data_IF_470950505322
#
_entry.id   IF_470950505322
#
_cell.length_a   1.000
_cell.length_b   1.000
_cell.length_c   1.000
_cell.angle_alpha   90.00
_cell.angle_beta   90.00
_cell.angle_gamma   90.00
#
_symmetry.space_group_name_H-M   'P 1'
#
loop_
_entity.id
_entity.type
_entity.pdbx_description
1 polymer ?
#
# COMPACT_ATOMS: atom_id res chain seq x y z
N UNK A 1 12.47 8.36 73.65
CA UNK A 1 11.59 9.37 73.51
C UNK A 1 10.19 9.50 72.64
N UNK A 2 9.37 9.43 72.86
CA UNK A 2 7.56 9.92 72.06
C UNK A 2 7.47 8.71 71.00
N UNK A 3 6.36 8.01 71.47
CA UNK A 3 5.20 8.42 71.24
C UNK A 3 4.49 8.72 69.74
N UNK A 4 3.58 8.08 69.29
CA UNK A 4 2.62 8.04 68.37
C UNK A 4 1.26 8.88 69.01
N UNK A 5 1.00 9.73 68.01
CA UNK A 5 -0.84 9.86 68.27
C UNK A 5 -1.21 10.57 66.39
N UNK A 6 -2.34 10.18 66.20
CA UNK A 6 -3.14 10.84 65.01
C UNK A 6 -4.10 12.05 65.35
N UNK A 7 -4.55 12.28 64.06
CA UNK A 7 -5.70 13.19 63.76
C UNK A 7 -5.88 14.57 63.24
N UNK A 8 -6.52 14.89 62.17
CA UNK A 8 -7.19 16.03 61.97
C UNK A 8 -6.73 16.95 60.90
N UNK A 9 -7.33 17.98 59.84
CA UNK A 9 -8.62 17.99 59.33
C UNK A 9 -8.55 19.27 59.40
N UNK A 10 -8.92 19.94 57.87
CA UNK A 10 -9.69 21.23 58.03
C UNK A 10 -9.73 21.20 56.80
N UNK A 11 -10.93 21.88 55.87
CA UNK A 11 -11.52 22.65 54.81
C UNK A 11 -11.76 23.35 55.19
N UNK A 12 -11.88 24.87 54.61
CA UNK A 12 -11.94 25.97 54.82
C UNK A 12 -12.36 26.33 53.76
N UNK A 13 -13.98 26.15 53.51
CA UNK A 13 -14.54 27.36 52.07
C UNK A 13 -14.42 28.95 52.90
N UNK A 14 -13.79 29.52 51.53
CA UNK A 14 -14.50 30.94 52.04
C UNK A 14 -15.68 30.91 50.21
N UNK A 15 -16.74 31.95 50.38
CA UNK A 15 -17.68 31.93 49.60
C UNK A 15 -18.60 33.32 50.25
N UNK A 16 -18.53 33.64 49.15
CA UNK A 16 -19.57 35.70 49.22
C UNK A 16 -19.22 36.84 49.58
N UNK A 17 -19.23 37.75 48.56
CA UNK A 17 -19.06 39.51 49.01
C UNK A 17 -20.04 39.71 47.37
N UNK A 18 -21.36 39.88 47.62
CA UNK A 18 -21.81 40.97 46.62
C UNK A 18 -22.10 41.98 46.67
N UNK A 19 -21.92 43.33 45.88
CA UNK A 19 -22.60 44.57 45.35
C UNK A 19 -23.61 44.40 44.81
N UNK A 20 -24.72 45.07 45.42
CA UNK A 20 -25.57 45.04 44.77
C UNK A 20 -25.84 46.73 44.46
N UNK A 21 -26.11 46.90 43.65
CA UNK A 21 -25.99 48.34 42.90
C UNK A 21 -27.65 48.59 42.10
N UNK A 22 -28.82 48.40 42.63
CA UNK A 22 -29.88 48.96 42.14
C UNK A 22 -30.22 49.82 41.31
N UNK A 23 -30.25 49.98 40.02
CA UNK A 23 -31.69 51.26 39.61
C UNK A 23 -32.85 50.29 38.70
N UNK A 24 -33.96 51.01 38.94
CA UNK A 24 -35.28 51.12 38.48
C UNK A 24 -35.79 50.18 37.79
N UNK A 25 -37.05 49.53 37.89
CA UNK A 25 -38.10 48.47 37.47
C UNK A 25 -38.45 49.89 35.94
N UNK A 26 -38.56 48.68 34.83
CA UNK A 26 -39.52 49.16 33.79
C UNK A 26 -39.56 47.62 32.99
N UNK A 27 -41.01 47.30 33.32
CA UNK A 27 -41.65 45.97 32.22
C UNK A 27 -42.85 46.76 31.23
N UNK A 28 -42.83 46.36 30.34
CA UNK A 28 -43.89 45.17 30.35
C UNK A 28 -43.27 45.00 28.52
N UNK A 29 -43.58 43.52 28.46
CA UNK A 29 -43.85 43.02 27.37
C UNK A 29 -42.94 42.16 25.99
N UNK A 30 -42.92 41.28 25.79
CA UNK A 30 -42.55 40.24 24.74
C UNK A 30 -41.88 40.51 23.11
N UNK A 31 -41.11 40.44 22.42
CA UNK A 31 -41.28 40.29 21.25
C UNK A 31 -39.65 40.50 20.48
N UNK A 32 -38.86 39.33 19.93
CA UNK A 32 -38.49 39.48 18.69
C UNK A 32 -37.28 40.03 18.88
N UNK A 33 -35.95 39.23 18.19
CA UNK A 33 -35.12 39.24 17.65
C UNK A 33 -34.06 40.15 17.80
N UNK A 34 -32.62 39.88 18.50
CA UNK A 34 -31.89 40.44 18.50
C UNK A 34 -30.56 38.87 18.05
N UNK A 35 -30.39 38.70 16.84
CA UNK A 35 -29.22 37.97 16.61
C UNK A 35 -27.88 38.14 17.08
N UNK A 36 -27.74 37.73 17.94
CA UNK A 36 -26.52 37.85 18.62
C UNK A 36 -25.46 36.42 17.70
N UNK A 37 -24.47 36.95 16.66
CA UNK A 37 -23.89 36.71 16.23
C UNK A 37 -22.78 35.48 16.69
N UNK A 38 -23.06 34.72 17.22
CA UNK A 38 -22.03 33.27 17.79
C UNK A 38 -21.08 33.51 16.54
N UNK A 39 -19.52 33.81 17.05
CA UNK A 39 -18.42 33.03 16.20
C UNK A 39 -19.10 31.80 15.79
N UNK A 40 -19.60 31.01 14.86
CA UNK A 40 -19.52 30.04 14.39
C UNK A 40 -17.76 29.71 14.02
N UNK A 41 -17.33 29.60 14.77
CA UNK A 41 -16.27 28.69 14.44
C UNK A 41 -16.51 27.67 13.77
N UNK A 42 -15.89 27.81 12.12
CA UNK A 42 -16.57 27.10 11.09
C UNK A 42 -16.00 25.84 11.49
N UNK A 43 -16.57 24.76 12.26
CA UNK A 43 -15.72 23.21 12.06
C UNK A 43 -15.37 23.09 10.94
N UNK A 44 -13.95 23.18 10.87
CA UNK A 44 -13.09 22.26 9.73
C UNK A 44 -13.75 21.26 9.32
N UNK A 45 -14.09 20.89 8.11
CA UNK A 45 -14.19 19.56 7.20
C UNK A 45 -13.34 18.36 7.65
N UNK A 46 -13.59 17.67 8.13
CA UNK A 46 -12.23 16.35 8.05
C UNK A 46 -11.46 16.40 7.36
N UNK A 47 -12.44 16.23 5.97
CA UNK A 47 -11.34 16.58 4.76
C UNK A 47 -10.69 17.85 4.43
N UNK A 48 -10.70 18.99 5.07
CA UNK A 48 -9.39 19.92 4.98
C UNK A 48 -8.54 19.91 5.48
N UNK A 49 -8.66 18.78 6.40
CA UNK A 49 -7.39 18.66 7.57
C UNK A 49 -6.39 17.47 6.76
N UNK A 50 -6.92 16.79 6.27
CA UNK A 50 -6.34 15.94 5.18
C UNK A 50 -6.18 16.22 3.52
N UNK A 51 -6.39 17.77 3.21
CA UNK A 51 -6.02 18.17 2.38
C UNK A 51 -4.79 18.11 1.50
N UNK A 52 -3.71 17.51 1.83
CA UNK A 52 -2.53 17.14 1.18
C UNK A 52 -2.50 15.62 0.97
N UNK A 53 -3.05 14.82 1.92
CA UNK A 53 -3.36 13.44 1.11
C UNK A 53 -4.09 13.08 -0.06
N UNK A 54 -5.23 14.29 0.24
CA UNK A 54 -5.96 13.99 -0.95
C UNK A 54 -5.44 14.79 -2.36
N UNK A 55 -4.52 15.91 -2.32
CA UNK A 55 -3.58 16.36 -3.26
C UNK A 55 -3.46 15.45 -3.48
N UNK A 56 -2.33 14.45 -3.06
CA UNK A 56 -1.03 13.27 -3.41
C UNK A 56 -1.83 12.02 -3.77
N UNK A 57 -3.03 11.78 -4.01
CA UNK A 57 -3.46 11.01 -4.06
C UNK A 57 -4.02 10.88 -5.76
N UNK A 58 -4.67 12.52 -5.52
CA UNK A 58 -4.84 12.47 -6.82
C UNK A 58 -3.50 12.54 -7.90
N UNK A 59 -2.40 12.99 -7.22
CA UNK A 59 -1.37 12.44 -8.52
C UNK A 59 -1.21 11.56 -8.72
N UNK A 60 -1.40 10.23 -7.69
CA UNK A 60 -0.98 9.06 -7.54
C UNK A 60 -1.90 8.50 -8.99
N UNK A 61 -3.48 8.84 -8.90
CA UNK A 61 -4.52 8.39 -9.11
C UNK A 61 -4.40 8.63 -10.55
N UNK A 62 -4.08 9.81 -11.00
CA UNK A 62 -3.94 10.27 -12.31
C UNK A 62 -3.11 10.21 -13.06
N UNK A 63 -1.98 9.60 -12.53
CA UNK A 63 -0.42 9.62 -13.05
C UNK A 63 -0.54 8.47 -14.54
N UNK A 64 -1.55 7.84 -14.68
CA UNK A 64 -1.15 7.37 -15.73
C UNK A 64 -0.20 6.46 -16.32
N UNK A 65 0.96 6.53 -16.66
CA UNK A 65 1.56 5.33 -17.57
C UNK A 65 3.33 6.43 -16.46
N UNK A 66 3.41 6.81 -15.69
CA UNK A 66 4.24 7.47 -15.06
C UNK A 66 4.95 6.69 -13.97
N UNK A 67 6.22 7.02 -14.16
CA UNK A 67 6.91 5.83 -13.05
C UNK A 67 6.62 6.80 -11.76
N UNK A 68 7.11 5.91 -10.77
CA UNK A 68 6.85 5.57 -9.26
C UNK A 68 8.01 6.92 -8.64
N UNK A 69 9.01 6.85 -9.43
CA UNK A 69 10.09 7.81 -8.92
C UNK A 69 9.46 9.74 -9.44
N UNK A 70 8.79 9.35 -10.30
CA UNK A 70 8.01 10.95 -11.41
C UNK A 70 6.52 10.76 -10.32
N UNK A 71 6.10 10.07 -9.92
CA UNK A 71 4.72 10.29 -8.63
C UNK A 71 5.32 10.91 -7.65
N UNK A 72 6.57 10.21 -7.11
CA UNK A 72 7.23 10.62 -5.98
C UNK A 72 7.59 11.65 -5.89
N UNK A 73 8.23 12.13 -6.57
CA UNK A 73 9.01 13.30 -7.11
C UNK A 73 7.47 14.85 -6.65
N UNK A 74 6.59 14.56 -7.23
CA UNK A 74 5.84 15.90 -7.52
C UNK A 74 4.45 15.01 -5.66
N UNK A 75 4.95 14.41 -4.95
CA UNK A 75 4.04 14.28 -3.89
C UNK A 75 4.86 15.05 -2.86
N UNK A 76 3.66 15.83 -1.67
CA UNK A 76 4.09 16.26 -0.86
C UNK A 76 5.37 15.46 0.29
N UNK A 77 5.95 16.27 0.43
CA UNK A 77 7.34 15.76 1.50
C UNK A 77 6.54 15.89 2.42
N UNK A 78 7.17 14.32 3.41
CA UNK A 78 6.79 14.41 4.56
C UNK A 78 7.57 13.51 5.47
N UNK A 79 7.74 13.48 6.59
CA UNK A 79 8.90 12.48 8.10
C UNK A 79 8.65 10.96 7.43
N UNK A 80 7.62 10.48 6.77
CA UNK A 80 7.56 9.38 6.43
C UNK A 80 6.90 9.21 4.92
N UNK A 81 7.71 8.92 3.99
CA UNK A 81 7.04 8.56 2.63
C UNK A 81 5.95 7.48 2.46
N UNK A 82 5.47 7.69 0.99
CA UNK A 82 4.31 6.29 0.94
C UNK A 82 4.86 5.22 0.46
N UNK A 83 4.99 4.15 0.90
CA UNK A 83 5.74 3.12 0.37
C UNK A 83 5.74 2.72 -1.62
N UNK A 84 6.27 2.74 -2.26
CA UNK A 84 6.83 2.77 -3.51
C UNK A 84 5.76 1.63 -4.07
N UNK A 85 5.62 0.70 -3.59
CA UNK A 85 4.93 -0.41 -3.81
C UNK A 85 2.90 0.08 -3.75
N UNK A 86 2.54 0.71 -2.74
CA UNK A 86 1.16 1.29 -1.87
C UNK A 86 1.27 2.61 -3.85
N UNK A 87 2.15 3.17 -4.01
CA UNK A 87 2.07 4.21 -5.26
C UNK A 87 2.00 3.23 -6.67
N UNK A 88 2.70 2.49 -6.94
CA UNK A 88 2.35 1.55 -8.06
C UNK A 88 0.83 0.62 -7.93
N UNK A 89 0.67 0.49 -6.95
CA UNK A 89 -0.76 -0.34 -7.03
C UNK A 89 -1.91 0.34 -7.12
N UNK A 90 -1.61 1.69 -6.66
CA UNK A 90 -3.20 2.38 -6.35
C UNK A 90 -2.66 3.11 -8.16
N UNK A 91 -1.47 3.68 -8.31
CA UNK A 91 -1.75 4.15 -9.80
C UNK A 91 -2.27 2.85 -10.84
N UNK A 92 -2.04 1.86 -10.79
CA UNK A 92 -2.54 0.39 -11.63
C UNK A 92 -4.19 0.38 -11.81
N UNK A 93 -4.39 0.79 -10.29
CA UNK A 93 -5.92 0.73 -10.21
C UNK A 93 -6.32 1.39 -9.43
N UNK A 94 -6.64 2.86 -9.92
CA UNK A 94 -7.30 3.72 -9.24
C UNK A 94 -8.68 4.02 -8.79
N UNK A 95 -9.34 2.83 -9.73
CA UNK A 95 -11.01 3.03 -9.52
C UNK A 95 -11.26 1.87 -8.19
N UNK A 96 -10.29 1.40 -7.68
CA UNK A 96 -10.11 0.28 -6.33
C UNK A 96 -9.78 1.51 -5.11
N UNK A 97 -9.50 2.40 -5.32
CA UNK A 97 -8.96 3.10 -3.97
C UNK A 97 -9.91 3.71 -3.30
N UNK A 98 -9.68 3.90 -2.38
CA UNK A 98 -10.86 3.72 -1.35
C UNK A 98 -10.22 4.89 0.00
N UNK A 99 -10.71 5.33 0.72
CA UNK A 99 -10.64 6.66 2.00
C UNK A 99 -11.53 6.12 2.75
N UNK A 100 -11.69 6.18 4.15
CA UNK A 100 -12.29 6.67 5.08
C UNK A 100 -11.82 7.26 6.66
N UNK A 101 -12.57 7.87 7.60
CA UNK A 101 -12.58 8.16 8.63
C UNK A 101 -13.07 7.39 9.89
N UNK A 102 -12.38 7.39 10.66
CA UNK A 102 -12.05 6.86 12.35
C UNK A 102 -11.17 7.65 13.11
N UNK A 103 -12.09 8.16 13.97
CA UNK A 103 -11.40 8.26 15.48
C UNK A 103 -10.78 6.80 16.36
N UNK A 104 -9.82 6.34 16.14
CA UNK A 104 -9.08 5.29 15.64
C UNK A 104 -8.75 5.07 17.72
N UNK A 105 -8.01 6.27 18.56
CA UNK A 105 -7.16 6.60 19.32
C UNK A 105 -8.86 7.01 20.69
N UNK A 106 -9.82 7.43 20.19
CA UNK A 106 -10.93 7.73 20.82
C UNK A 106 -10.35 9.78 21.33
N UNK A 107 -9.70 10.13 21.07
CA UNK A 107 -9.27 11.53 20.94
C UNK A 107 -9.93 12.68 20.59
N UNK A 108 -11.33 12.07 19.91
CA UNK A 108 -12.20 13.09 18.95
C UNK A 108 -11.69 13.82 17.62
N UNK A 109 -10.44 13.76 17.47
CA UNK A 109 -9.68 13.49 15.90
C UNK A 109 -9.83 11.86 15.11
N UNK A 110 -10.55 11.81 14.19
CA UNK A 110 -10.13 10.94 13.18
C UNK A 110 -9.07 11.11 12.64
N UNK A 111 -8.48 9.61 12.48
CA UNK A 111 -7.55 9.48 11.56
C UNK A 111 -8.23 8.88 10.16
N UNK A 112 -7.36 9.07 8.74
CA UNK A 112 -7.42 9.14 7.70
C UNK A 112 -6.89 7.59 7.12
N UNK A 113 -8.47 6.64 7.00
CA UNK A 113 -7.55 5.52 6.78
C UNK A 113 -8.08 5.10 5.22
N UNK A 114 -7.08 5.10 4.43
CA UNK A 114 -6.52 4.51 2.78
C UNK A 114 -6.52 3.33 2.58
N UNK A 115 -7.84 2.35 1.68
CA UNK A 115 -7.71 0.92 1.26
C UNK A 115 -7.99 0.90 -0.10
N UNK A 116 -7.29 -0.04 -0.70
CA UNK A 116 -7.92 -0.72 -1.88
C UNK A 116 -9.19 -1.71 -1.81
N UNK A 117 -10.05 -1.32 -2.40
CA UNK A 117 -10.81 -2.57 -2.64
C UNK A 117 -11.18 -3.38 -3.61
N UNK A 118 -10.84 -4.74 -2.55
CA UNK A 118 -11.19 -5.80 -3.51
C UNK A 118 -12.64 -6.28 -4.44
N UNK A 119 -12.51 -7.71 -5.01
CA UNK A 119 -14.79 -7.75 -5.62
C UNK A 119 -15.00 -7.33 -3.53
N UNK A 120 -16.21 -7.00 -3.72
CA UNK A 120 -17.33 -6.98 -2.87
C UNK A 120 -16.54 -5.89 -1.42
N UNK A 121 -16.65 -6.45 -0.05
CA UNK A 121 -16.57 -5.55 0.66
C UNK A 121 -15.17 -5.64 1.31
N UNK A 122 -14.33 -6.55 0.56
CA UNK A 122 -13.11 -6.85 0.99
C UNK A 122 -12.12 -5.96 0.66
N UNK A 123 -11.28 -4.98 1.63
CA UNK A 123 -9.81 -3.74 1.66
C UNK A 123 -9.46 -4.04 1.96
N UNK A 124 -8.52 -3.84 1.18
CA UNK A 124 -6.94 -4.30 1.68
C UNK A 124 -5.95 -3.03 1.81
N UNK A 125 -5.78 -2.60 3.46
CA UNK A 125 -5.59 -1.22 3.96
C UNK A 125 -4.06 -0.77 3.12
N UNK A 126 -3.87 0.03 2.48
CA UNK A 126 -2.75 0.48 2.19
C UNK A 126 -2.18 1.87 2.87
N UNK A 127 -2.33 2.86 3.64
CA UNK A 127 -2.33 3.58 4.36
C UNK A 127 -3.27 3.82 5.69
N UNK A 128 -2.60 4.28 6.78
CA UNK A 128 -2.80 5.05 8.23
C UNK A 128 -2.50 6.64 8.04
N UNK A 129 -3.00 7.62 8.33
CA UNK A 129 -2.63 8.93 8.47
C UNK A 129 -3.25 9.47 9.88
N UNK A 130 -2.67 10.35 10.26
CA UNK A 130 -2.90 10.65 11.46
C UNK A 130 -2.27 12.26 11.16
N UNK A 131 -2.82 13.34 12.41
CA UNK A 131 -2.62 14.43 12.36
C UNK A 131 -1.41 14.67 13.00
N UNK A 132 -0.13 15.20 12.81
CA UNK A 132 1.02 15.56 13.65
C UNK A 132 0.98 16.43 13.61
N UNK A 133 1.03 17.05 14.80
CA UNK A 133 1.04 18.88 15.03
C UNK A 133 -0.11 19.99 14.06
N UNK A 134 -1.17 18.81 13.81
CA UNK A 134 -2.37 19.48 12.69
C UNK A 134 -1.63 18.97 11.18
N UNK A 135 -0.70 18.51 11.03
CA UNK A 135 -0.48 18.11 9.53
C UNK A 135 -0.37 16.69 9.17
N UNK A 136 -1.14 16.40 8.32
CA UNK A 136 -1.19 14.18 7.83
C UNK A 136 0.25 14.12 7.43
N UNK A 137 0.47 12.79 8.39
CA UNK A 137 1.53 11.94 8.37
C UNK A 137 1.24 10.62 8.32
N UNK A 138 1.74 9.91 7.39
CA UNK A 138 1.50 8.67 7.59
C UNK A 138 2.45 7.76 8.77
N UNK A 139 1.19 7.17 9.17
CA UNK A 139 1.45 6.49 10.44
C UNK A 139 2.12 4.81 10.09
N UNK A 140 1.62 4.12 8.87
CA UNK A 140 1.65 2.34 8.18
C UNK A 140 0.72 2.85 7.61
N UNK A 141 1.82 1.83 6.20
CA UNK A 141 1.40 1.06 4.74
C UNK A 141 1.28 -0.23 5.11
N UNK A 142 0.16 -0.85 4.10
CA UNK A 142 0.03 -1.76 3.94
C UNK A 142 0.59 -1.92 2.64
N UNK A 143 1.38 -3.06 1.96
CA UNK A 143 1.81 -3.26 0.84
C UNK A 143 1.86 -4.96 0.06
N UNK A 144 1.99 -4.73 -1.43
CA UNK A 144 1.88 -5.84 -1.36
C UNK A 144 2.75 -5.90 -2.61
N UNK A 145 4.38 -6.30 -2.75
CA UNK A 145 5.54 -6.22 -3.73
C UNK A 145 4.65 -7.15 -4.73
N UNK A 146 4.82 -6.34 -6.20
CA UNK A 146 4.22 -6.70 -7.53
C UNK A 146 4.45 -8.47 -7.79
N UNK A 147 6.01 -8.70 -7.14
CA UNK A 147 6.55 -9.96 -7.94
C UNK A 147 6.52 -11.39 -6.92
N UNK A 148 6.00 -10.97 -5.68
CA UNK A 148 6.24 -12.05 -4.53
C UNK A 148 7.78 -11.49 -3.38
N UNK A 149 7.98 -11.29 -2.59
CA UNK A 149 8.59 -10.74 -1.17
C UNK A 149 8.24 -10.18 -0.39
N UNK A 150 8.59 -8.81 -0.23
CA UNK A 150 7.56 -8.07 0.79
C UNK A 150 5.97 -8.13 0.99
N UNK A 151 5.98 -8.25 1.76
CA UNK A 151 4.43 -7.64 2.34
C UNK A 151 4.50 -6.94 3.37
N UNK A 152 3.35 -6.55 3.84
CA UNK A 152 3.09 -5.44 4.58
C UNK A 152 1.64 -5.40 5.07
N UNK A 153 0.84 -6.07 6.22
CA UNK A 153 -0.44 -5.41 6.52
C UNK A 153 -0.73 -4.75 7.81
N UNK A 154 -1.90 -3.99 7.70
CA UNK A 154 -2.06 -3.56 8.84
C UNK A 154 -3.50 -3.99 9.56
N UNK A 155 -2.87 -4.07 10.65
CA UNK A 155 -4.52 -4.31 11.42
C UNK A 155 -4.79 -3.02 12.54
N UNK A 156 -6.02 -2.72 12.63
CA UNK A 156 -6.74 -1.42 13.33
C UNK A 156 -7.33 -2.08 14.56
N UNK A 157 -6.96 -1.52 16.36
CA UNK A 157 -7.94 -2.27 16.97
C UNK A 157 -8.23 -0.40 18.10
N UNK A 158 -10.00 -1.16 18.22
CA UNK A 158 -10.46 -0.04 18.80
C UNK A 158 -10.36 0.91 19.78
N UNK A 159 -8.97 0.85 20.47
CA UNK A 159 -8.03 1.37 21.47
C UNK A 159 -7.14 2.26 20.54
N UNK A 160 -7.05 2.64 19.35
CA UNK A 160 -5.70 3.32 18.69
C UNK A 160 -4.52 2.46 18.93
N UNK A 161 -4.74 1.28 18.71
CA UNK A 161 -3.30 0.30 18.85
C UNK A 161 -3.22 -0.46 17.41
N UNK A 162 -2.29 0.08 16.38
CA UNK A 162 -1.97 -1.04 15.18
C UNK A 162 -0.34 -1.44 14.77
N UNK A 163 -1.22 -2.89 14.97
CA UNK A 163 -0.68 -3.67 14.23
C UNK A 163 0.38 -3.94 12.76
N UNK A 164 1.42 -3.53 12.79
CA UNK A 164 2.23 -3.86 11.39
C UNK A 164 2.73 -4.99 11.40
N UNK A 165 1.97 -5.88 10.24
CA UNK A 165 2.71 -7.03 10.06
C UNK A 165 3.37 -7.08 8.80
N UNK A 166 4.85 -7.16 8.68
CA UNK A 166 6.23 -7.25 7.40
C UNK A 166 6.34 -8.60 7.78
N UNK A 167 6.31 -9.41 6.18
CA UNK A 167 6.53 -10.73 6.09
C UNK A 167 7.11 -10.99 4.34
N UNK A 168 7.96 -11.89 4.49
CA UNK A 168 8.33 -12.30 3.53
C UNK A 168 7.28 -13.49 2.49
N UNK A 169 7.06 -13.08 1.18
CA UNK A 169 5.76 -13.89 0.65
C UNK A 169 6.24 -15.06 0.56
N UNK A 170 7.31 -15.72 1.15
CA UNK A 170 7.99 -17.32 0.10
C UNK A 170 7.87 -18.01 1.87
N UNK A 171 8.45 -17.43 2.92
CA UNK A 171 8.36 -18.11 3.87
C UNK A 171 7.09 -17.58 4.84
N UNK A 172 6.34 -16.43 4.84
CA UNK A 172 5.90 -16.31 5.82
C UNK A 172 6.57 -15.78 6.88
N UNK A 173 7.83 -15.63 7.11
CA UNK A 173 8.50 -15.05 8.09
C UNK A 173 8.71 -13.50 8.17
N UNK A 174 8.32 -12.94 9.56
CA UNK A 174 8.72 -11.27 9.72
C UNK A 174 8.37 -10.95 10.55
N UNK A 175 7.82 -9.38 10.76
CA UNK A 175 8.23 -8.95 12.21
C UNK A 175 7.06 -8.26 12.09
N UNK A 176 6.22 -8.65 13.39
CA UNK A 176 5.00 -7.60 13.79
C UNK A 176 5.55 -6.78 14.71
N UNK A 177 5.11 -5.29 14.62
CA UNK A 177 4.82 -4.59 15.56
C UNK A 177 3.99 -3.42 15.84
N UNK A 178 3.38 -3.65 17.69
CA UNK A 178 2.60 -3.05 18.04
C UNK A 178 2.97 -1.82 18.29
N UNK A 179 2.02 -0.80 17.86
CA UNK A 179 2.26 0.43 18.11
C UNK A 179 0.99 0.84 18.66
N UNK A 180 1.00 2.04 19.62
CA UNK A 180 0.06 2.63 19.91
C UNK A 180 0.18 4.47 19.57
N UNK A 181 -1.12 4.53 18.76
CA UNK A 181 -1.75 6.17 18.91
C UNK A 181 -1.73 6.76 19.93
N UNK A 182 -1.28 7.97 20.29
CA UNK A 182 -1.56 8.86 21.54
C UNK A 182 -1.76 10.51 20.26
N UNK A 183 -3.29 10.64 19.90
CA UNK A 183 -3.14 11.56 18.88
C UNK A 183 -2.21 12.06 18.18
N UNK A 184 -2.38 13.72 18.66
CA UNK A 184 -0.73 14.01 18.12
C UNK A 184 -0.13 14.09 18.44
N UNK A 185 0.77 13.48 19.35
CA UNK A 185 1.87 13.23 19.85
C UNK A 185 2.42 12.01 18.88
N UNK A 186 1.75 11.15 18.16
CA UNK A 186 2.59 10.32 17.39
C UNK A 186 2.38 8.93 18.09
N UNK A 187 3.30 7.99 17.39
CA UNK A 187 3.00 6.53 18.16
C UNK A 187 4.05 5.63 19.62
N UNK A 188 3.51 5.70 20.15
CA UNK A 188 4.21 4.80 21.21
C UNK A 188 4.58 2.97 20.68
N UNK A 189 5.82 2.54 20.72
CA UNK A 189 6.04 1.67 20.33
C UNK A 189 5.73 0.07 21.77
N UNK A 190 4.81 -0.63 21.55
CA UNK A 190 4.09 -1.40 22.85
C UNK A 190 5.14 -2.85 22.52
N UNK A 191 5.52 -3.30 21.75
CA UNK A 191 5.81 -4.52 21.41
C UNK A 191 6.47 -4.73 19.54
N UNK A 192 7.65 -5.29 19.32
CA UNK A 192 8.15 -6.03 18.31
C UNK A 192 8.52 -7.13 18.56
N UNK A 193 7.63 -8.29 17.28
CA UNK A 193 8.34 -9.31 17.81
C UNK A 193 8.17 -10.35 16.23
N UNK A 194 9.08 -11.44 16.34
CA UNK A 194 9.29 -11.88 15.25
C UNK A 194 7.87 -12.61 14.92
N UNK A 195 7.40 -12.89 13.63
CA UNK A 195 6.18 -13.80 13.57
C UNK A 195 6.35 -14.83 11.88
N UNK A 196 5.65 -15.70 12.32
CA UNK A 196 4.89 -16.47 11.08
C UNK A 196 3.64 -15.89 10.75
N UNK A 197 3.45 -15.23 9.24
CA UNK A 197 2.11 -14.64 9.11
C UNK A 197 1.24 -16.37 8.84
N UNK A 198 1.47 -17.17 9.00
CA UNK A 198 0.57 -18.49 9.24
C UNK A 198 0.10 -18.85 10.52
N UNK A 199 0.74 -18.20 11.38
CA UNK A 199 0.19 -18.68 13.05
C UNK A 199 -0.66 -18.40 13.12
N UNK A 200 -1.52 -19.40 13.78
CA UNK A 200 -3.58 -18.73 14.49
C UNK A 200 -2.94 -19.02 15.58
N UNK A 201 -1.93 -18.34 15.97
CA UNK A 201 -2.06 -17.08 17.48
C UNK A 201 -1.25 -16.28 17.03
N UNK A 202 -1.31 -15.73 16.14
CA UNK A 202 -0.53 -14.69 15.90
C UNK A 202 -1.11 -13.20 16.76
N UNK A 203 -2.00 -12.85 16.59
CA UNK A 203 -2.72 -11.92 17.55
C UNK A 203 -2.45 -11.69 18.96
N UNK A 204 -2.75 -13.22 19.78
CA UNK A 204 -2.34 -13.43 21.08
C UNK A 204 -0.70 -13.49 21.40
N UNK A 205 -0.03 -13.27 20.52
CA UNK A 205 1.84 -13.17 20.85
C UNK A 205 1.37 -11.38 21.09
N UNK A 206 0.22 -10.36 20.92
CA UNK A 206 0.76 -9.44 21.30
C UNK A 206 -0.27 -8.84 21.96
N UNK A 207 -0.86 -9.50 22.62
CA UNK A 207 -2.32 -9.79 23.46
C UNK A 207 -3.37 -9.21 22.79
N UNK A 208 -3.61 -9.39 21.48
CA UNK A 208 -5.25 -8.83 21.05
C UNK A 208 -5.63 -10.29 20.90
N UNK A 209 -7.12 -10.00 20.18
CA UNK A 209 -7.89 -11.17 19.86
C UNK A 209 -8.61 -10.53 18.34
N UNK A 210 -9.48 -11.35 17.66
CA UNK A 210 -10.20 -10.75 16.15
C UNK A 210 -11.50 -10.28 16.65
N UNK A 211 -11.75 -9.98 17.90
CA UNK A 211 -13.16 -9.42 18.47
C UNK A 211 -12.56 -7.88 18.77
N UNK A 212 -11.11 -7.62 19.45
CA UNK A 212 -10.82 -6.30 19.55
C UNK A 212 -10.35 -5.69 18.19
N UNK A 213 -10.30 -6.44 17.03
CA UNK A 213 -9.82 -6.08 15.52
C UNK A 213 -10.93 -4.87 15.04
N UNK A 214 -10.84 -3.58 14.60
CA UNK A 214 -11.45 -2.90 13.79
C UNK A 214 -11.23 -3.43 12.17
N UNK A 215 -12.49 -4.00 12.22
CA UNK A 215 -12.09 -4.89 10.92
C UNK A 215 -12.64 -3.92 9.55
N UNK A 216 -11.75 -3.92 8.27
CA UNK A 216 -12.18 -2.84 7.26
C UNK A 216 -13.88 -2.59 6.87
N UNK A 217 -14.55 -3.95 7.03
CA UNK A 217 -16.07 -3.82 6.54
C UNK A 217 -16.57 -3.04 7.89
N UNK A 218 -16.32 -2.37 8.77
CA UNK A 218 -16.71 -1.60 9.76
C UNK A 218 -16.20 0.16 9.14
N UNK A 219 -15.83 0.16 8.60
CA UNK A 219 -15.74 1.94 8.19
C UNK A 219 -16.42 2.23 7.24
N UNK A 220 -16.47 3.56 6.72
CA UNK A 220 -17.57 3.97 6.26
C UNK A 220 -16.49 4.80 5.02
N UNK A 221 -16.39 3.70 3.75
CA UNK A 221 -15.72 3.83 2.81
C UNK A 221 -16.18 5.11 1.87
N UNK A 222 -15.42 5.68 1.12
CA UNK A 222 -15.89 6.73 0.48
C UNK A 222 -14.60 7.05 -0.79
N UNK A 223 -14.69 6.98 -1.86
CA UNK A 223 -14.41 7.05 -3.18
C UNK A 223 -13.47 8.61 -3.42
N UNK A 224 -12.34 8.22 -4.01
CA UNK A 224 -11.56 9.66 -4.25
C UNK A 224 -12.17 10.19 -5.72
N UNK A 225 -12.17 11.71 -5.79
CA UNK A 225 -12.01 12.28 -6.65
C UNK A 225 -10.75 12.24 -7.47
N UNK A 226 -10.51 11.88 -8.65
CA UNK A 226 -9.59 11.98 -9.34
C UNK A 226 -9.84 12.09 -11.20
N UNK A 227 -8.97 13.14 -11.98
CA UNK A 227 -8.79 12.81 -13.46
C UNK A 227 -8.28 11.77 -13.88
N UNK A 228 -9.24 10.70 -14.89
CA UNK A 228 -8.32 9.84 -15.45
C UNK A 228 -7.23 10.21 -16.82
N UNK A 229 -6.23 9.78 -16.40
CA UNK A 229 -4.77 10.19 -17.65
C UNK A 229 -5.91 10.21 -18.79
N UNK A 230 -5.27 10.75 -19.76
CA UNK A 230 -5.60 10.48 -21.56
C UNK A 230 -5.28 9.62 -22.31
N UNK A 231 -4.18 9.21 -21.96
CA UNK A 231 -3.80 8.14 -22.68
C UNK A 231 -3.97 6.72 -21.89
N UNK A 232 -5.04 6.55 -21.15
CA UNK A 232 -5.91 5.47 -20.97
C UNK A 232 -6.84 5.20 -21.53
N UNK A 233 -7.94 6.31 -21.77
CA UNK A 233 -8.99 6.44 -22.37
C UNK A 233 -8.75 5.55 -23.76
N UNK A 234 -7.54 5.14 -24.05
CA UNK A 234 -7.86 4.38 -25.18
C UNK A 234 -8.10 2.64 -25.07
N UNK A 235 -8.50 2.50 -23.71
CA UNK A 235 -8.91 0.89 -23.66
C UNK A 235 -10.08 0.88 -22.53
N UNK A 236 -10.28 2.17 -22.19
CA UNK A 236 -12.19 1.84 -21.35
C UNK A 236 -12.89 3.12 -22.34
N UNK A 237 -13.35 2.53 -23.26
CA UNK A 237 -14.51 2.99 -23.56
C UNK A 237 -15.70 1.47 -23.22
N UNK A 238 -16.53 1.21 -22.42
CA UNK A 238 -17.54 1.46 -22.63
C UNK A 238 -17.62 0.66 -20.42
N UNK A 239 -18.21 2.02 -20.10
CA UNK A 239 -18.80 1.44 -18.69
C UNK A 239 -19.56 2.79 -18.80
N UNK A 240 -20.78 2.98 -19.50
CA UNK A 240 -21.61 3.88 -18.92
C UNK A 240 -23.11 3.33 -18.37
N UNK A 241 -23.53 2.65 -17.92
CA UNK A 241 -24.67 2.03 -17.86
C UNK A 241 -25.38 2.72 -16.60
N UNK A 242 -26.18 3.83 -16.86
CA UNK A 242 -27.00 4.68 -16.15
C UNK A 242 -28.26 3.64 -15.83
N UNK A 243 -28.21 3.68 -14.15
CA UNK A 243 -29.80 2.98 -13.79
C UNK A 243 -31.12 3.27 -14.28
N UNK A 244 -31.76 2.00 -14.10
CA UNK A 244 -33.20 2.39 -14.24
C UNK A 244 -33.02 0.79 -13.89
N UNK A 245 -34.82 0.81 -12.92
CA UNK A 245 -35.09 -0.56 -12.58
C UNK A 245 -36.01 -1.48 -13.56
N UNK A 246 -36.39 -2.40 -13.59
CA UNK A 246 -37.44 -3.18 -14.30
C UNK A 246 -36.92 -5.10 -14.08
N UNK A 247 -38.21 -5.70 -14.17
CA UNK A 247 -38.03 -6.99 -13.08
C UNK A 247 -37.65 -7.65 -14.02
N UNK A 248 -37.48 -9.10 -13.33
CA UNK A 248 -38.01 -10.61 -13.63
C UNK A 248 -37.22 -11.62 -14.55
N UNK A 249 -36.28 -12.54 -13.62
CA UNK A 249 -36.17 -13.83 -14.33
C UNK A 249 -35.43 -14.40 -14.63
N UNK A 250 -34.21 -15.34 -14.73
CA UNK A 250 -33.96 -16.71 -14.87
C UNK A 250 -34.36 -17.24 -16.13
N UNK A 251 -33.67 -17.64 -17.12
CA UNK A 251 -32.65 -19.18 -16.73
C UNK A 251 -31.64 -19.04 -17.61
N UNK A 252 -30.69 -19.55 -17.26
CA UNK A 252 -29.29 -20.86 -18.09
C UNK A 252 -27.99 -20.58 -17.95
N UNK A 253 -26.92 -20.90 -17.68
CA UNK A 253 -25.70 -20.55 -18.18
C UNK A 253 -25.20 -20.75 -19.26
N UNK A 254 -24.11 -19.20 -19.88
CA UNK A 254 -23.34 -19.82 -21.02
C UNK A 254 -21.76 -19.75 -20.40
N UNK A 255 -21.24 -20.32 -20.41
CA UNK A 255 -19.66 -20.89 -19.88
C UNK A 255 -18.96 -19.86 -20.83
N UNK A 256 -18.90 -18.31 -20.34
CA UNK A 256 -18.16 -17.66 -20.66
C UNK A 256 -16.41 -18.16 -21.16
N UNK A 257 -15.90 -18.46 -22.49
CA UNK A 257 -14.99 -18.84 -22.71
C UNK A 257 -13.84 -17.48 -22.94
N UNK A 258 -13.08 -17.17 -21.65
CA UNK A 258 -12.31 -16.13 -21.95
C UNK A 258 -11.06 -16.59 -22.74
N UNK A 259 -11.16 -16.06 -24.46
CA UNK A 259 -9.61 -15.95 -25.00
C UNK A 259 -8.66 -16.31 -24.33
N UNK A 260 -7.89 -17.12 -23.92
CA UNK A 260 -6.61 -16.92 -23.51
C UNK A 260 -5.67 -16.18 -24.37
N UNK A 261 -5.08 -15.30 -24.32
CA UNK A 261 -4.15 -14.54 -25.29
C UNK A 261 -2.83 -15.35 -25.55
N UNK A 262 -2.49 -16.15 -26.88
CA UNK A 262 -1.64 -17.43 -26.91
C UNK A 262 -0.40 -16.98 -27.02
N UNK A 263 0.69 -17.23 -26.36
CA UNK A 263 2.12 -17.25 -27.13
C UNK A 263 2.75 -18.46 -26.39
N UNK A 264 4.13 -18.38 -27.05
CA UNK A 264 4.94 -19.26 -26.40
C UNK A 264 5.67 -19.94 -25.02
N UNK A 265 4.98 -18.53 -24.03
CA UNK A 265 5.30 -18.45 -23.05
C UNK A 265 3.89 -18.04 -22.14
N UNK A 266 3.89 -19.36 -21.32
CA UNK A 266 2.59 -19.63 -20.64
C UNK A 266 2.59 -19.44 -18.84
N UNK A 267 1.53 -19.65 -18.18
CA UNK A 267 1.87 -19.40 -16.76
C UNK A 267 2.48 -20.70 -16.49
N UNK A 268 2.52 -22.37 -16.88
CA UNK A 268 2.82 -23.55 -16.59
C UNK A 268 4.34 -23.11 -16.61
N UNK A 269 4.96 -22.55 -17.56
CA UNK A 269 6.00 -22.67 -17.68
C UNK A 269 6.82 -21.58 -16.92
N UNK A 270 5.87 -20.10 -16.52
CA UNK A 270 6.50 -19.33 -15.46
C UNK A 270 6.51 -19.61 -14.11
N UNK A 271 5.63 -20.80 -13.80
CA UNK A 271 5.49 -21.56 -12.51
C UNK A 271 6.47 -22.55 -12.59
N UNK A 272 7.16 -23.46 -13.40
CA UNK A 272 8.04 -24.45 -13.72
C UNK A 272 9.49 -23.50 -13.47
N UNK A 273 9.67 -22.38 -13.83
CA UNK A 273 10.47 -21.46 -14.15
C UNK A 273 11.25 -21.04 -12.84
N UNK A 274 9.90 -20.64 -12.04
CA UNK A 274 10.40 -20.24 -11.05
C UNK A 274 10.15 -21.38 -9.56
N UNK A 275 9.82 -22.74 -9.81
CA UNK A 275 10.25 -24.02 -8.69
C UNK A 275 11.66 -23.62 -9.41
N UNK A 276 12.15 -24.02 -10.28
CA UNK A 276 13.66 -24.44 -11.02
C UNK A 276 14.84 -23.35 -10.07
N UNK A 277 14.16 -21.74 -10.05
CA UNK A 277 15.45 -20.47 -9.78
C UNK A 277 15.42 -20.52 -7.95
N UNK A 278 13.98 -21.10 -7.74
CA UNK A 278 14.37 -21.71 -6.37
C UNK A 278 15.36 -22.98 -5.54
N UNK A 279 15.10 -23.77 -6.46
CA UNK A 279 16.20 -25.05 -6.25
C UNK A 279 17.48 -25.04 -6.97
N UNK A 280 17.92 -24.61 -8.09
CA UNK A 280 19.15 -23.95 -8.46
C UNK A 280 19.43 -23.01 -7.46
N UNK A 281 19.13 -21.79 -7.24
CA UNK A 281 19.79 -20.87 -6.36
C UNK A 281 20.20 -21.93 -4.68
N UNK A 282 19.10 -22.62 -4.28
CA UNK A 282 19.88 -23.12 -2.68
C UNK A 282 20.99 -24.19 -3.47
N UNK A 283 20.93 -24.76 -3.96
CA UNK A 283 22.08 -25.77 -4.58
C UNK A 283 23.30 -24.95 -5.28
N UNK A 284 22.95 -23.91 -5.63
CA UNK A 284 24.50 -22.81 -5.95
C UNK A 284 25.22 -21.54 -4.50
N UNK A 285 24.25 -22.11 -3.33
CA UNK A 285 24.65 -21.50 -2.18
C UNK A 285 24.15 -20.02 -2.33
N UNK A 286 23.04 -19.43 -2.95
CA UNK A 286 22.40 -18.21 -3.41
C UNK A 286 21.06 -18.63 -3.09
N UNK A 287 20.26 -18.77 -2.14
CA UNK A 287 18.79 -18.56 -1.56
C UNK A 287 18.29 -17.49 -1.88
N UNK A 288 17.17 -17.05 -1.95
CA UNK A 288 16.02 -15.92 -2.04
C UNK A 288 16.02 -15.28 -3.24
N UNK A 289 16.61 -16.44 -4.48
CA UNK A 289 15.89 -15.40 -6.33
C UNK A 289 14.62 -14.91 -5.72
N UNK A 290 14.06 -13.97 -6.21
CA UNK A 290 12.97 -12.75 -6.10
C UNK A 290 12.84 -12.95 -7.50
N UNK A 291 11.27 -12.77 -7.94
CA UNK A 291 11.35 -12.60 -9.35
C UNK A 291 10.95 -11.03 -9.37
N UNK A 292 11.21 -10.77 -10.37
CA UNK A 292 11.39 -8.85 -10.52
C UNK A 292 12.84 -8.79 -10.53
N UNK A 293 13.00 -7.68 -10.72
CA UNK A 293 14.33 -6.57 -10.40
C UNK A 293 13.77 -6.17 -9.37
N UNK A 294 15.26 -5.89 -8.29
CA UNK A 294 14.57 -5.45 -6.66
C UNK A 294 14.75 -4.01 -6.52
N UNK A 295 15.78 -3.62 -7.66
CA UNK A 295 15.91 -2.12 -7.85
C UNK A 295 15.42 -1.26 -8.71
N UNK A 296 13.90 -0.97 -8.35
CA UNK A 296 13.61 -0.22 -9.71
C UNK A 296 12.69 -0.96 -10.28
N UNK A 297 12.10 0.08 -11.30
CA UNK A 297 11.48 -0.45 -12.55
C UNK A 297 11.98 -0.40 -13.71
N UNK A 298 12.59 -1.38 -14.17
CA UNK A 298 13.56 -1.46 -15.13
C UNK A 298 12.60 -1.60 -16.72
N UNK A 299 12.70 -0.66 -17.04
CA UNK A 299 11.84 -0.60 -18.72
C UNK A 299 13.38 -1.53 -19.86
N UNK A 300 12.51 -2.01 -20.92
CA UNK A 300 13.34 -2.14 -21.81
C UNK A 300 14.25 -1.39 -22.57
N UNK A 301 13.69 0.14 -22.81
CA UNK A 301 15.00 1.11 -22.79
C UNK A 301 15.82 1.48 -21.65
N UNK A 302 15.92 0.75 -20.75
CA UNK A 302 17.30 1.03 -19.89
C UNK A 302 17.86 -0.78 -20.07
N UNK A 303 17.88 -0.99 -21.37
CA UNK A 303 18.63 -2.26 -21.65
C UNK A 303 19.85 -2.32 -22.51
N UNK A 304 21.11 -2.67 -22.17
CA UNK A 304 22.53 -2.03 -22.61
C UNK A 304 22.95 -3.60 -22.13
N UNK A 305 23.52 -3.84 -23.84
CA UNK A 305 24.96 -4.44 -23.84
C UNK A 305 26.14 -3.79 -23.31
N UNK A 306 27.21 -4.78 -22.72
CA UNK A 306 28.25 -4.24 -21.90
C UNK A 306 29.12 -3.65 -22.70
N UNK A 307 28.61 -3.40 -24.03
CA UNK A 307 29.73 -2.27 -24.83
C UNK A 307 29.24 -1.18 -24.43
N UNK A 308 27.87 -0.77 -24.64
CA UNK A 308 27.01 0.26 -24.59
C UNK A 308 26.05 0.53 -25.33
N UNK A 309 25.74 -0.28 -26.40
CA UNK A 309 24.93 -0.46 -27.23
C UNK A 309 23.36 -1.03 -26.57
N UNK A 310 22.13 -0.16 -27.16
CA UNK A 310 21.06 -0.54 -26.76
C UNK A 310 20.61 -1.94 -27.22
N UNK A 311 19.87 -2.85 -26.46
CA UNK A 311 19.37 -4.05 -26.05
C UNK A 311 17.82 -3.83 -27.64
N UNK A 312 17.76 -4.22 -27.91
CA UNK A 312 16.67 -4.99 -28.90
C UNK A 312 15.87 -5.71 -27.94
N UNK A 313 15.29 -5.00 -27.38
CA UNK A 313 14.01 -6.17 -26.16
C UNK A 313 12.53 -5.17 -25.93
N UNK A 314 11.66 -6.20 -25.42
CA UNK A 314 10.84 -5.89 -24.93
C UNK A 314 10.68 -6.80 -24.29
N UNK A 315 9.08 -6.31 -22.77
CA UNK A 315 9.02 -7.03 -22.14
C UNK A 315 8.01 -7.61 -22.54
N UNK A 316 7.54 -9.40 -22.24
CA UNK A 316 6.27 -9.73 -22.60
C UNK A 316 5.73 -10.94 -21.63
N UNK A 317 4.71 -11.23 -21.82
CA UNK A 317 3.84 -11.72 -20.65
C UNK A 317 3.60 -13.25 -21.17
N UNK A 318 3.41 -12.98 -22.24
CA UNK A 318 2.97 -14.24 -23.41
C UNK A 318 4.57 -14.70 -24.21
N UNK A 319 5.36 -14.27 -24.15
CA UNK A 319 6.76 -14.16 -24.99
C UNK A 319 6.36 -13.75 -26.65
N UNK A 320 5.12 -13.41 -26.76
CA UNK A 320 4.80 -12.82 -28.29
C UNK A 320 5.42 -11.27 -28.48
N UNK A 321 5.21 -10.67 -29.52
CA UNK A 321 6.26 -9.51 -29.78
C UNK A 321 7.21 -9.42 -30.85
N UNK A 322 7.41 -7.99 -31.26
CA UNK A 322 8.23 -7.94 -32.09
C UNK A 322 9.88 -7.63 -32.43
N UNK A 323 10.38 -7.62 -31.11
CA UNK A 323 11.46 -7.17 -30.56
C UNK A 323 12.52 -8.81 -30.55
N UNK A 324 13.82 -8.10 -30.84
CA UNK A 324 14.73 -9.16 -31.21
C UNK A 324 14.72 -10.37 -29.29
N UNK A 325 14.69 -9.81 -28.45
CA UNK A 325 14.65 -10.33 -27.28
C UNK A 325 13.20 -10.07 -26.23
N UNK A 326 12.43 -11.00 -26.50
CA UNK A 326 11.31 -10.87 -25.70
C UNK A 326 11.43 -11.26 -24.37
N UNK A 327 11.69 -9.96 -23.23
CA UNK A 327 11.91 -10.87 -21.98
C UNK A 327 10.44 -11.08 -21.47
N UNK A 328 10.60 -12.84 -21.16
CA UNK A 328 9.67 -13.31 -20.48
C UNK A 328 9.07 -13.20 -18.81
N UNK A 329 10.55 -13.35 -18.24
CA UNK A 329 10.31 -13.61 -16.91
C UNK A 329 11.81 -13.03 -16.50
N UNK A 330 11.95 -12.41 -14.56
CA UNK A 330 13.49 -11.86 -14.22
C UNK A 330 13.62 -12.22 -13.34
N UNK A 331 14.58 -12.85 -12.44
CA UNK A 331 14.99 -12.76 -11.01
C UNK A 331 15.86 -12.03 -10.95
N UNK A 332 15.90 -11.44 -9.49
CA UNK A 332 16.73 -11.16 -8.33
C UNK A 332 17.09 -11.96 -7.48
N UNK A 333 19.11 -11.71 -6.80
CA UNK A 333 19.09 -12.15 -5.75
C UNK A 333 20.30 -11.39 -5.07
N UNK A 334 19.72 -10.28 -3.89
CA UNK A 334 20.49 -9.42 -2.98
C UNK A 334 21.19 -10.05 -2.18
N UNK A 335 21.68 -11.57 -1.12
CA UNK A 335 21.81 -11.93 0.24
C UNK A 335 22.99 -11.43 -0.21
N UNK A 336 24.14 -11.50 -1.26
CA UNK A 336 25.68 -11.07 -1.04
C UNK A 336 25.47 -9.74 -0.91
N UNK A 337 24.97 -8.63 -1.01
CA UNK A 337 25.30 -7.40 -1.26
C UNK A 337 26.62 -6.98 -1.03
N UNK A 338 27.51 -6.14 -1.68
CA UNK A 338 27.17 -5.23 -2.96
C UNK A 338 26.66 -6.64 -3.84
N UNK A 339 27.50 -8.01 -4.14
CA UNK A 339 27.08 -9.11 -5.13
C UNK A 339 25.86 -9.18 -5.45
N UNK A 340 25.03 -8.50 -6.46
CA UNK A 340 24.00 -9.08 -7.01
C UNK A 340 23.73 -9.85 -7.94
N UNK A 341 22.79 -10.46 -8.41
CA UNK A 341 22.91 -11.60 -9.41
C UNK A 341 20.86 -11.13 -9.81
N UNK A 342 21.12 -10.23 -11.23
CA UNK A 342 20.04 -10.37 -11.89
C UNK A 342 20.10 -11.20 -13.23
N UNK A 343 18.93 -11.89 -13.43
CA UNK A 343 18.73 -13.02 -14.66
C UNK A 343 17.25 -12.19 -15.29
N UNK A 344 18.10 -12.18 -16.65
CA UNK A 344 16.30 -12.34 -17.62
C UNK A 344 16.49 -12.82 -18.63
N UNK A 345 14.91 -13.41 -18.43
CA UNK A 345 14.86 -14.92 -19.34
C UNK A 345 14.08 -14.34 -20.90
N UNK A 346 14.59 -14.46 -21.78
CA UNK A 346 13.93 -13.71 -22.53
C UNK A 346 13.75 -15.04 -23.92
N UNK A 347 12.86 -14.84 -24.74
CA UNK A 347 12.80 -15.59 -25.82
C UNK A 347 13.38 -14.89 -27.16
N UNK A 348 14.37 -15.51 -28.35
CA UNK A 348 14.71 -14.95 -29.24
C UNK A 348 13.66 -14.61 -30.01
N UNK A 349 13.87 -13.50 -31.22
CA UNK A 349 13.02 -13.64 -32.26
C UNK A 349 13.04 -14.76 -33.36
N UNK A 350 14.00 -15.81 -33.24
CA UNK A 350 13.69 -17.33 -33.74
C UNK A 350 12.59 -18.60 -32.74
N UNK A 351 12.55 -17.56 -31.61
CA UNK A 351 11.96 -18.60 -30.83
C UNK A 351 12.50 -19.62 -29.89
N UNK A 352 14.10 -19.15 -30.26
CA UNK A 352 14.88 -19.83 -29.20
C UNK A 352 14.77 -19.48 -27.29
N UNK A 353 15.06 -19.88 -26.67
CA UNK A 353 15.16 -19.32 -25.06
C UNK A 353 16.84 -18.59 -25.03
N UNK A 354 16.76 -18.01 -24.36
CA UNK A 354 18.24 -17.41 -23.77
C UNK A 354 18.20 -16.36 -22.59
N UNK A 355 18.86 -15.95 -21.72
CA UNK A 355 19.07 -15.55 -20.43
C UNK A 355 20.27 -14.98 -20.44
N UNK A 356 20.03 -14.09 -19.78
CA UNK A 356 21.11 -13.06 -19.54
C UNK A 356 21.84 -12.56 -18.12
N UNK A 357 22.65 -12.24 -17.71
CA UNK A 357 22.91 -11.86 -16.33
C UNK A 357 23.14 -10.60 -16.26
N UNK A 358 23.25 -9.70 -15.10
CA UNK A 358 23.47 -8.57 -15.08
C UNK A 358 23.72 -8.61 -13.67
N UNK A 359 25.11 -7.58 -12.98
CA UNK A 359 25.71 -7.80 -12.00
C UNK A 359 25.44 -6.30 -11.29
N UNK A 360 24.66 -5.22 -12.17
CA UNK A 360 24.17 -4.21 -11.82
C UNK A 360 23.04 -3.67 -10.79
N UNK A 361 23.73 -3.10 -10.25
CA UNK A 361 23.02 -2.64 -8.64
C UNK A 361 22.24 -1.77 -8.87
N UNK A 362 22.33 -0.53 -9.78
CA UNK A 362 21.93 0.77 -9.33
C UNK A 362 21.65 1.41 -10.64
N UNK A 363 21.08 2.11 -11.48
CA UNK A 363 20.71 3.32 -12.33
C UNK A 363 20.26 3.80 -13.20
N UNK A 364 20.05 4.14 -14.22
CA UNK A 364 19.52 4.97 -15.30
C UNK A 364 19.73 3.28 -16.75
N UNK A 365 20.57 2.39 -16.53
CA UNK A 365 21.07 1.76 -17.50
C UNK A 365 21.35 0.53 -16.38
N UNK A 366 20.81 -0.97 -17.43
CA UNK A 366 21.39 -2.59 -17.27
C UNK A 366 22.05 -2.65 -18.23
N UNK A 367 22.92 -3.38 -17.71
CA UNK A 367 23.78 -3.80 -18.68
C UNK A 367 23.83 -5.42 -18.40
N UNK A 368 23.66 -6.43 -19.54
CA UNK A 368 23.17 -7.65 -19.93
C UNK A 368 24.25 -8.51 -20.77
N UNK A 369 24.56 -9.28 -20.33
CA UNK A 369 25.21 -10.19 -21.17
C UNK A 369 24.89 -11.70 -20.86
N UNK A 370 24.94 -12.46 -21.82
CA UNK A 370 24.22 -13.34 -21.75
C UNK A 370 24.85 -14.32 -20.62
N UNK A 371 24.15 -15.41 -20.29
CA UNK A 371 25.36 -15.86 -18.86
C UNK A 371 25.95 -17.35 -19.21
N UNK A 372 26.51 -17.65 -18.43
CA UNK A 372 27.34 -18.81 -18.74
C UNK A 372 27.00 -20.11 -18.25
N UNK A 373 26.27 -19.65 -17.36
CA UNK A 373 25.59 -20.90 -16.18
C UNK A 373 24.80 -21.90 -17.23
N UNK A 374 25.20 -23.19 -17.67
CA UNK A 374 24.82 -24.17 -18.17
C UNK A 374 23.47 -24.51 -17.78
N UNK A 375 23.17 -24.58 -16.22
CA UNK A 375 21.75 -25.00 -16.07
C UNK A 375 21.04 -24.02 -16.11
N UNK A 376 20.84 -23.12 -15.63
CA UNK A 376 20.22 -21.96 -16.01
C UNK A 376 19.26 -22.06 -17.74
N UNK A 377 20.68 -22.02 -18.62
CA UNK A 377 20.33 -21.59 -19.70
C UNK A 377 19.43 -23.05 -20.85
N UNK A 378 20.10 -24.36 -20.32
CA UNK A 378 19.85 -26.04 -20.11
C UNK A 378 17.88 -25.63 -19.92
N UNK A 379 17.51 -25.63 -18.79
CA UNK A 379 16.83 -25.44 -17.85
C UNK A 379 15.44 -24.59 -18.75
N UNK A 380 15.52 -23.28 -18.85
CA UNK A 380 14.63 -22.43 -19.60
C UNK A 380 15.17 -22.93 -21.31
N UNK A 381 15.59 -23.25 -22.14
CA UNK A 381 16.00 -23.65 -23.35
C UNK A 381 14.71 -24.83 -23.27
N UNK A 382 14.50 -25.24 -22.13
CA UNK A 382 13.68 -26.62 -22.13
C UNK A 382 12.10 -26.43 -22.01
N UNK A 383 12.23 -25.36 -21.68
CA UNK A 383 11.04 -24.60 -21.06
C UNK A 383 10.10 -23.88 -22.25
N UNK A 384 10.85 -23.47 -23.10
CA UNK A 384 10.67 -22.28 -24.20
C UNK A 384 9.98 -23.58 -25.52
N UNK A 385 11.05 -24.18 -25.62
CA UNK A 385 10.79 -25.85 -26.59
C UNK A 385 8.64 -26.15 -26.84
#
# INVERSE_FOLDING_TARGET
MMKQKWILGLVVAVSVGCLTACSSIGLPEPTKNFVGGTKEETKKAVEDLYKSVFEDYEVILSSGKMSVPDIEAKLHKSDRVIHSWVIESAAADPSRQRYAFSDLDGDGQSEMIIGSQAAGKNYFLTGVYYLKDGQPSLLADGFVAGQGGARSAIKLFKTGEILSLGWSSGTGDGVGTLDKLEGAKGITKLSSKEIKITDKKLLEKFGKTEADELTPDQLSWKEFSYTPSKERLTSTSEMTTSSSSGNAKDPKGTTSSKSEEKGPWTAGKSAALAEFMVTWGNQMGQPNYQKGIVAGNIGADMLYWTDGSKLDAEFSKTGSGTAKYRIVETYSNWDKYPTVHNYFFAITDTGEGIVFHSPTTNGDKMYLNPTENVDLRNNFASLVK
#
